data_IF_343681498252
#
_entry.id   IF_343681498252
#
_cell.length_a   1.000
_cell.length_b   1.000
_cell.length_c   1.000
_cell.angle_alpha   90.00
_cell.angle_beta   90.00
_cell.angle_gamma   90.00
#
_symmetry.space_group_name_H-M   'P 1'
#
loop_
_entity.id
_entity.type
_entity.pdbx_description
1 polymer ?
#
# COMPACT_ATOMS: atom_id res chain seq x y z
N UNK A 1 -13.77 -14.13 -0.22
CA UNK A 1 -13.30 -14.81 -1.18
C UNK A 1 -13.07 -13.42 -2.57
N UNK A 2 -12.27 -12.83 -2.80
CA UNK A 2 -11.86 -12.26 -3.45
C UNK A 2 -12.48 -12.92 -5.47
N UNK A 3 -13.43 -12.11 -5.53
CA UNK A 3 -13.13 -12.27 -7.02
C UNK A 3 -12.33 -12.10 -8.53
N UNK A 4 -12.03 -12.88 -9.11
CA UNK A 4 -11.06 -12.70 -9.83
C UNK A 4 -11.33 -12.45 -11.02
N UNK A 5 -12.16 -11.10 -10.92
CA UNK A 5 -12.36 -9.83 -12.22
C UNK A 5 -11.84 -9.24 -12.14
N UNK A 6 -11.06 -8.72 -10.44
CA UNK A 6 -10.10 -7.49 -10.64
C UNK A 6 -8.98 -7.13 -11.47
N UNK A 7 -9.24 -7.23 -12.64
CA UNK A 7 -8.09 -7.14 -13.76
C UNK A 7 -8.82 -5.68 -14.96
N UNK A 8 -8.57 -4.67 -14.68
CA UNK A 8 -8.83 -3.56 -14.54
C UNK A 8 -9.07 -2.08 -14.07
N UNK A 9 -7.66 -1.57 -13.29
CA UNK A 9 -8.14 -0.45 -12.71
C UNK A 9 -8.57 1.25 -13.37
N UNK A 10 -9.64 1.20 -13.54
CA UNK A 10 -10.30 2.39 -14.12
C UNK A 10 -10.89 2.85 -12.74
N UNK A 11 -10.51 2.77 -11.38
CA UNK A 11 -11.50 3.39 -10.77
C UNK A 11 -12.76 2.67 -9.75
N UNK A 12 -12.73 1.74 -10.18
CA UNK A 12 -14.15 0.84 -9.86
C UNK A 12 -13.68 0.46 -8.25
N UNK A 13 -14.60 -0.28 -7.51
CA UNK A 13 -14.74 -0.52 -6.17
C UNK A 13 -15.13 -1.64 -5.64
N UNK A 14 -15.00 -1.99 -4.89
CA UNK A 14 -14.88 -3.56 -4.46
C UNK A 14 -16.20 -4.27 -3.75
N UNK A 15 -16.32 -5.52 -4.22
CA UNK A 15 -17.51 -5.77 -3.89
C UNK A 15 -17.27 -6.48 -2.71
N UNK A 16 -18.31 -6.96 -1.87
CA UNK A 16 -18.43 -7.71 -0.44
C UNK A 16 -19.29 -8.57 -0.93
N UNK A 17 -18.84 -9.53 -1.14
CA UNK A 17 -20.24 -11.00 -1.40
C UNK A 17 -19.59 -11.42 0.33
N UNK A 18 -21.11 -12.07 0.75
CA UNK A 18 -21.34 -12.12 1.99
C UNK A 18 -22.39 -13.55 1.72
N UNK A 19 -21.52 -14.57 1.93
CA UNK A 19 -22.38 -15.90 1.99
C UNK A 19 -23.65 -15.64 2.52
N UNK A 20 -24.77 -15.61 2.46
CA UNK A 20 -25.95 -16.29 3.45
C UNK A 20 -26.00 -17.75 3.76
N UNK A 21 -25.22 -17.87 5.16
CA UNK A 21 -25.45 -18.65 6.40
C UNK A 21 -26.21 -18.54 7.22
N UNK A 22 -27.39 -19.37 6.82
CA UNK A 22 -27.68 -19.42 8.34
C UNK A 22 -29.01 -18.79 8.80
N UNK A 23 -30.39 -18.62 8.90
CA UNK A 23 -31.22 -17.65 9.88
C UNK A 23 -30.58 -18.01 11.28
N UNK A 24 -30.27 -17.46 12.21
CA UNK A 24 -30.25 -17.90 13.74
C UNK A 24 -31.37 -16.73 14.16
N UNK A 25 -32.64 -18.08 14.69
CA UNK A 25 -34.24 -17.46 14.83
C UNK A 25 -33.81 -16.45 15.99
N UNK A 26 -34.22 -15.45 16.04
CA UNK A 26 -34.16 -14.38 17.56
C UNK A 26 -33.57 -12.87 17.11
N UNK A 27 -32.83 -12.60 16.81
CA UNK A 27 -32.16 -11.38 16.38
C UNK A 27 -32.39 -10.25 15.01
N UNK A 28 -32.76 -9.51 15.25
CA UNK A 28 -33.36 -8.48 14.05
C UNK A 28 -32.40 -8.59 12.78
N UNK A 29 -32.29 -8.64 12.04
CA UNK A 29 -30.97 -8.54 10.65
C UNK A 29 -30.60 -6.93 11.89
N UNK A 30 -29.27 -6.86 11.19
CA UNK A 30 -28.91 -5.26 11.53
C UNK A 30 -29.27 -4.77 10.21
N UNK A 31 -29.71 -3.29 9.88
CA UNK A 31 -30.07 -2.53 8.53
C UNK A 31 -28.47 -1.79 8.68
N UNK A 32 -27.48 -2.32 8.07
CA UNK A 32 -26.45 -1.52 7.43
C UNK A 32 -26.76 -1.40 6.18
N UNK A 33 -27.22 0.37 5.88
CA UNK A 33 -27.49 0.99 4.80
C UNK A 33 -26.01 0.96 4.28
N UNK A 34 -25.68 -0.23 3.22
CA UNK A 34 -24.29 0.12 2.70
C UNK A 34 -25.04 1.01 0.98
N UNK A 35 -23.94 2.26 1.42
CA UNK A 35 -24.12 3.45 0.55
C UNK A 35 -22.83 2.34 -0.59
N UNK A 36 -23.23 1.76 -1.86
CA UNK A 36 -23.04 1.34 -3.27
C UNK A 36 -22.24 2.49 -3.86
N UNK A 37 -20.88 3.14 -3.72
CA UNK A 37 -20.91 4.17 -5.16
C UNK A 37 -20.58 3.32 -6.19
N UNK A 38 -21.01 4.25 -6.98
CA UNK A 38 -20.75 4.04 -8.59
C UNK A 38 -19.68 3.27 -9.24
N UNK A 39 -19.65 1.78 -9.59
CA UNK A 39 -18.83 1.83 -10.46
C UNK A 39 -20.50 1.03 -11.54
N UNK A 40 -20.56 1.35 -12.79
CA UNK A 40 -21.30 1.02 -14.01
C UNK A 40 -21.89 0.01 -13.25
N UNK A 41 -23.28 -0.23 -12.69
CA UNK A 41 -23.90 -1.23 -12.27
C UNK A 41 -25.09 -0.85 -11.46
N UNK A 42 -25.67 -1.80 -11.14
CA UNK A 42 -27.12 -1.77 -10.66
C UNK A 42 -26.58 -1.62 -8.72
N UNK A 43 -28.10 -0.69 -8.22
CA UNK A 43 -26.86 -0.29 -6.50
C UNK A 43 -27.60 -1.82 -5.82
N UNK A 44 -27.09 -2.75 -5.21
CA UNK A 44 -26.96 -3.73 -4.71
C UNK A 44 -27.60 -3.63 -2.61
N UNK A 45 -28.59 -3.69 -2.52
CA UNK A 45 -28.71 -3.44 -0.99
C UNK A 45 -28.40 -4.97 -0.61
N UNK A 46 -27.35 -4.97 0.86
CA UNK A 46 -26.49 -5.82 1.67
C UNK A 46 -27.39 -5.84 2.70
N UNK A 47 -28.31 -6.81 3.33
CA UNK A 47 -28.04 -7.15 4.94
C UNK A 47 -27.26 -7.86 5.55
N UNK A 48 -26.35 -7.32 6.58
CA UNK A 48 -25.49 -8.24 6.95
C UNK A 48 -25.81 -7.83 8.42
N UNK A 49 -25.31 -9.03 9.33
CA UNK A 49 -25.10 -9.02 11.15
C UNK A 49 -23.64 -8.21 11.09
N UNK A 50 -22.79 -8.62 10.82
CA UNK A 50 -21.93 -8.13 10.68
C UNK A 50 -20.93 -7.31 9.54
N UNK A 51 -20.03 -6.16 9.51
CA UNK A 51 -19.84 -5.77 8.14
C UNK A 51 -18.34 -5.77 8.80
N UNK A 52 -17.39 -6.38 8.20
CA UNK A 52 -15.60 -6.02 8.29
C UNK A 52 -15.13 -5.30 7.31
N UNK A 53 -14.77 -3.77 7.68
CA UNK A 53 -13.99 -3.01 6.73
C UNK A 53 -12.86 -3.04 6.95
N UNK A 54 -12.25 -3.62 5.34
CA UNK A 54 -10.76 -3.43 5.41
C UNK A 54 -9.94 -2.07 4.57
N UNK A 55 -10.93 -1.40 4.79
CA UNK A 55 -10.91 0.38 4.24
C UNK A 55 -9.78 0.87 5.20
N UNK A 56 -9.42 2.12 4.67
CA UNK A 56 -9.03 3.26 6.03
C UNK A 56 -10.15 3.56 6.90
N UNK A 57 -9.79 4.05 7.99
CA UNK A 57 -10.41 5.07 8.95
C UNK A 57 -10.91 5.84 8.20
N UNK A 58 -10.48 6.55 7.18
CA UNK A 58 -10.83 7.89 6.53
C UNK A 58 -11.64 7.10 5.25
N UNK A 59 -11.78 6.37 4.61
CA UNK A 59 -12.67 6.16 3.72
C UNK A 59 -14.17 5.13 4.57
N UNK A 60 -13.72 4.57 5.83
CA UNK A 60 -14.37 3.88 6.50
C UNK A 60 -15.38 5.50 6.98
N UNK A 61 -14.88 6.80 7.66
CA UNK A 61 -15.89 8.36 7.91
C UNK A 61 -16.32 8.57 6.42
N UNK A 62 -15.80 8.67 5.41
CA UNK A 62 -16.42 8.71 3.88
C UNK A 62 -17.83 8.32 3.34
N UNK A 63 -17.42 7.37 3.57
CA UNK A 63 -18.60 5.99 3.54
C UNK A 63 -19.47 6.31 4.32
N UNK A 64 -19.10 6.48 5.72
CA UNK A 64 -20.44 6.88 6.44
C UNK A 64 -21.07 8.39 6.37
N UNK A 65 -20.82 9.03 5.58
CA UNK A 65 -20.67 10.49 5.48
C UNK A 65 -20.64 11.08 6.13
N UNK A 66 -19.61 10.73 7.26
CA UNK A 66 -19.32 11.51 7.87
C UNK A 66 -17.82 12.70 7.90
N UNK A 67 -17.71 14.02 8.05
CA UNK A 67 -16.87 14.86 7.82
C UNK A 67 -15.05 14.33 7.86
N UNK A 68 -14.97 14.81 6.91
CA UNK A 68 -13.32 14.29 6.68
C UNK A 68 -12.31 14.65 7.72
N UNK A 69 -12.71 16.13 8.09
CA UNK A 69 -12.03 16.24 9.48
C UNK A 69 -11.92 15.62 10.65
N UNK A 70 -12.80 14.67 10.78
CA UNK A 70 -12.82 13.52 11.72
C UNK A 70 -12.19 12.48 12.33
N UNK A 71 -11.02 12.08 11.08
CA UNK A 71 -10.03 11.59 11.38
C UNK A 71 -8.31 12.28 11.12
N UNK A 72 -7.70 12.31 12.05
CA UNK A 72 -6.26 12.61 11.47
C UNK A 72 -6.15 11.51 10.47
N UNK A 73 -5.10 12.43 9.90
CA UNK A 73 -4.41 11.48 8.24
C UNK A 73 -3.07 11.94 8.63
N UNK A 74 -1.83 11.08 9.66
CA UNK A 74 -0.65 11.50 9.12
C UNK A 74 -0.32 11.30 8.14
N UNK A 75 0.47 11.69 7.72
CA UNK A 75 1.32 11.83 5.78
C UNK A 75 1.87 10.09 5.88
N UNK A 76 2.00 9.78 4.41
CA UNK A 76 2.95 9.24 4.72
C UNK A 76 4.04 9.40 3.62
N UNK A 77 5.48 8.35 3.48
CA UNK A 77 6.89 9.35 3.55
C UNK A 77 7.53 8.18 2.47
N UNK A 78 6.37 7.19 2.32
CA UNK A 78 6.43 6.34 0.64
C UNK A 78 6.58 6.72 -0.85
N UNK A 79 7.75 6.20 -1.45
CA UNK A 79 7.80 6.45 -2.62
C UNK A 79 8.38 5.18 -3.36
N UNK A 80 7.15 5.22 -4.18
CA UNK A 80 6.99 3.67 -5.36
C UNK A 80 7.67 4.01 -6.52
N UNK A 81 8.20 2.84 -6.90
CA UNK A 81 8.89 3.06 -8.53
C UNK A 81 8.81 1.41 -8.60
N UNK A 82 7.81 0.95 -9.87
CA UNK A 82 7.61 -0.47 -10.46
C UNK A 82 8.38 -0.26 -11.85
N UNK A 83 9.19 -1.54 -12.47
CA UNK A 83 9.82 -1.38 -12.86
C UNK A 83 9.72 -2.52 -13.92
N UNK A 84 9.22 -2.90 -15.36
CA UNK A 84 9.51 -3.98 -16.21
C UNK A 84 10.86 -3.86 -16.51
N UNK A 85 11.99 -5.05 -16.59
CA UNK A 85 13.08 -4.99 -16.87
C UNK A 85 13.00 -6.49 -18.11
N UNK A 86 14.03 -6.00 -19.19
CA UNK A 86 14.18 -7.48 -20.26
C UNK A 86 15.09 -8.32 -19.68
N UNK A 87 15.78 -7.90 -18.29
CA UNK A 87 17.04 -8.68 -17.96
C UNK A 87 17.45 -8.08 -16.69
N UNK A 88 18.15 -8.48 -15.67
CA UNK A 88 18.63 -7.82 -14.24
C UNK A 88 19.43 -6.95 -14.96
N UNK A 89 20.06 -5.72 -14.60
CA UNK A 89 20.96 -4.67 -14.26
C UNK A 89 22.95 -5.60 -13.91
N UNK A 90 23.31 -5.46 -14.22
CA UNK A 90 25.07 -5.75 -13.77
C UNK A 90 25.50 -4.89 -12.67
N UNK A 91 25.71 -5.89 -11.33
CA UNK A 91 26.93 -4.78 -10.27
C UNK A 91 27.65 -4.69 -11.07
N UNK A 92 28.40 -3.24 -10.80
CA UNK A 92 29.91 -2.77 -10.75
C UNK A 92 30.96 -3.07 -10.44
N UNK A 93 30.28 -4.17 -8.98
CA UNK A 93 31.46 -5.07 -8.28
C UNK A 93 32.40 -6.40 -8.91
N UNK A 94 31.86 -6.78 -9.93
CA UNK A 94 31.94 -8.15 -10.98
C UNK A 94 32.05 -9.20 -10.05
N UNK A 95 32.13 -8.78 -8.57
CA UNK A 95 32.23 -10.19 -7.95
C UNK A 95 30.78 -11.12 -7.30
N UNK A 96 29.53 -10.55 -7.87
CA UNK A 96 28.34 -10.95 -7.63
C UNK A 96 27.43 -11.03 -8.70
N UNK A 97 27.09 -11.72 -9.38
CA UNK A 97 26.31 -12.11 -10.33
C UNK A 97 24.89 -11.32 -10.04
N UNK A 98 24.13 -10.68 -11.05
CA UNK A 98 22.83 -10.21 -10.54
C UNK A 98 21.60 -10.94 -9.90
N UNK A 99 21.58 -12.09 -9.89
CA UNK A 99 20.63 -12.79 -9.26
C UNK A 99 20.86 -12.84 -8.12
N UNK A 100 22.16 -12.96 -7.78
CA UNK A 100 22.48 -13.05 -6.16
C UNK A 100 22.35 -11.45 -5.31
N UNK A 101 22.72 -10.29 -6.48
CA UNK A 101 22.65 -8.92 -5.75
C UNK A 101 20.94 -8.60 -5.67
N UNK A 102 19.76 -9.42 -5.93
CA UNK A 102 18.45 -8.89 -6.41
C UNK A 102 18.24 -9.48 -5.64
N UNK A 103 18.69 -11.13 -5.05
CA UNK A 103 17.83 -11.95 -4.46
C UNK A 103 17.15 -11.61 -3.10
N UNK A 104 17.59 -10.33 -2.20
CA UNK A 104 17.46 -9.94 -1.30
C UNK A 104 17.15 -8.46 -1.39
N UNK A 105 16.87 -8.01 -0.23
CA UNK A 105 16.79 -6.59 -0.43
C UNK A 105 17.84 -5.95 -0.58
N UNK A 106 18.15 -4.93 -2.11
CA UNK A 106 18.90 -4.21 -2.16
C UNK A 106 18.51 -2.90 -1.60
N UNK A 107 19.56 -2.24 -0.97
CA UNK A 107 19.77 -1.24 -0.03
C UNK A 107 20.44 -0.15 -0.75
N UNK A 108 19.73 1.27 -0.67
CA UNK A 108 20.13 2.29 -1.33
C UNK A 108 20.20 3.34 -0.58
N UNK A 109 21.44 4.24 -0.23
CA UNK A 109 21.46 5.32 0.11
C UNK A 109 21.30 5.10 1.47
N UNK A 110 21.45 4.19 2.79
CA UNK A 110 21.05 3.96 3.69
C UNK A 110 22.18 3.75 5.05
N UNK A 111 23.19 4.73 4.72
CA UNK A 111 23.80 4.30 5.29
C UNK A 111 23.99 5.39 6.42
N UNK A 112 24.00 5.43 7.91
CA UNK A 112 23.16 6.10 8.70
C UNK A 112 23.30 7.64 8.42
N UNK A 113 24.44 8.29 8.24
CA UNK A 113 24.16 10.03 8.06
C UNK A 113 23.91 10.11 7.07
N UNK A 114 23.81 9.40 5.77
CA UNK A 114 22.89 9.59 4.82
C UNK A 114 21.34 9.57 5.38
N UNK A 115 20.81 8.85 5.92
CA UNK A 115 19.20 8.78 6.31
C UNK A 115 19.35 10.01 7.48
N UNK A 116 20.10 10.48 8.23
CA UNK A 116 19.79 11.15 8.75
C UNK A 116 20.04 12.87 8.10
N UNK A 117 20.85 12.83 7.16
CA UNK A 117 20.84 13.70 5.74
C UNK A 117 19.35 13.69 5.36
N UNK A 118 19.00 12.97 4.88
CA UNK A 118 17.13 12.69 4.29
C UNK A 118 16.05 13.38 4.72
N UNK A 119 16.26 12.83 5.65
CA UNK A 119 15.10 13.07 6.99
C UNK A 119 15.16 14.70 7.22
N UNK A 120 16.61 15.11 7.95
CA UNK A 120 16.11 16.56 8.04
C UNK A 120 16.34 17.44 6.80
N UNK A 121 16.24 16.98 5.45
CA UNK A 121 16.03 17.73 4.53
C UNK A 121 14.72 17.70 4.07
N UNK A 122 13.82 16.43 4.71
CA UNK A 122 12.24 15.89 4.36
C UNK A 122 11.33 16.78 5.08
N UNK A 123 12.07 16.73 6.30
CA UNK A 123 11.83 17.64 7.58
C UNK A 123 11.29 19.12 7.31
N UNK A 124 12.65 19.85 6.65
CA UNK A 124 12.79 21.19 6.46
C UNK A 124 11.94 21.58 4.59
N UNK A 125 10.93 20.53 3.90
CA UNK A 125 10.46 20.65 3.13
C UNK A 125 11.04 20.53 2.09
N UNK A 126 12.75 20.24 1.71
CA UNK A 126 13.06 19.98 0.86
C UNK A 126 13.54 19.03 0.35
N UNK A 127 13.47 18.10 -0.92
CA UNK A 127 13.34 16.97 -1.63
C UNK A 127 15.14 16.36 -1.06
N UNK A 128 15.10 15.34 -0.79
CA UNK A 128 16.56 14.90 -0.25
C UNK A 128 17.33 14.42 -1.40
N UNK A 129 18.94 14.46 -1.78
CA UNK A 129 19.25 14.74 -2.79
C UNK A 129 19.89 13.31 -2.89
N UNK A 130 20.11 12.29 -2.24
CA UNK A 130 20.10 11.36 -2.07
C UNK A 130 19.36 10.30 -1.18
N UNK A 131 18.23 10.22 -1.71
CA UNK A 131 17.12 9.39 -1.08
C UNK A 131 17.32 8.41 -0.49
N UNK A 132 17.27 7.65 0.46
CA UNK A 132 17.11 6.19 0.49
C UNK A 132 16.21 5.41 0.26
N UNK A 133 16.48 4.37 0.12
CA UNK A 133 15.37 3.30 -0.37
C UNK A 133 16.02 1.74 -0.72
N UNK A 134 14.38 0.94 -0.68
CA UNK A 134 15.04 -0.10 -0.96
C UNK A 134 14.56 -1.31 -2.17
N UNK A 135 15.36 -1.83 -2.78
CA UNK A 135 14.69 -2.86 -3.95
C UNK A 135 14.58 -4.22 -3.95
N UNK A 136 13.46 -4.60 -4.47
CA UNK A 136 13.00 -5.95 -4.26
C UNK A 136 13.24 -6.20 -6.06
N UNK A 137 13.32 -7.67 -6.08
CA UNK A 137 13.08 -8.45 -7.42
C UNK A 137 12.28 -9.24 -7.13
N UNK A 138 10.58 -9.40 -7.19
CA UNK A 138 9.96 -10.76 -6.83
C UNK A 138 9.79 -11.77 -7.40
N UNK A 139 10.48 -11.50 -8.88
CA UNK A 139 10.23 -12.17 -10.23
C UNK A 139 11.62 -13.51 -9.79
N UNK A 140 12.44 -12.87 -8.86
CA UNK A 140 13.33 -14.11 -8.50
C UNK A 140 12.60 -15.07 -7.55
N UNK A 141 12.36 -14.87 -6.78
CA UNK A 141 11.22 -15.92 -5.96
C UNK A 141 9.88 -16.03 -6.29
N UNK A 142 9.43 -15.52 -7.09
CA UNK A 142 8.01 -16.22 -7.96
C UNK A 142 8.01 -15.19 -9.11
N UNK A 143 8.46 -16.16 -10.21
CA UNK A 143 8.14 -15.74 -11.52
C UNK A 143 6.63 -15.39 -11.83
N UNK A 144 5.46 -16.11 -11.13
CA UNK A 144 4.39 -16.40 -11.71
C UNK A 144 3.56 -14.93 -11.90
N UNK A 145 4.08 -13.80 -11.12
CA UNK A 145 3.84 -12.38 -11.33
C UNK A 145 4.06 -12.00 -12.96
N UNK A 146 4.54 -12.36 -13.87
CA UNK A 146 5.04 -12.22 -15.09
C UNK A 146 4.10 -13.74 -15.72
N UNK A 147 3.58 -13.18 -17.31
CA UNK A 147 3.09 -13.99 -18.21
C UNK A 147 3.80 -15.59 -18.67
N UNK A 148 3.41 -16.44 -18.58
CA UNK A 148 4.93 -17.54 -19.34
C UNK A 148 5.87 -16.92 -20.38
N UNK A 149 4.95 -16.08 -21.67
CA UNK A 149 5.81 -15.44 -22.57
C UNK A 149 7.20 -14.56 -22.03
N UNK A 150 6.72 -13.33 -20.99
CA UNK A 150 7.82 -13.07 -20.41
C UNK A 150 8.73 -13.16 -19.41
N UNK A 151 8.05 -14.60 -18.56
CA UNK A 151 9.26 -15.85 -17.81
C UNK A 151 9.95 -16.47 -18.78
N UNK A 152 9.73 -16.64 -19.82
CA UNK A 152 10.67 -17.60 -21.32
C UNK A 152 11.53 -16.72 -21.48
N UNK A 153 10.64 -15.56 -21.77
CA UNK A 153 11.90 -14.17 -22.25
C UNK A 153 13.26 -13.75 -21.29
N UNK A 154 13.23 -14.44 -19.89
CA UNK A 154 14.09 -13.91 -18.79
C UNK A 154 13.90 -11.98 -18.29
N UNK A 155 12.42 -12.02 -18.02
CA UNK A 155 12.08 -10.51 -17.86
C UNK A 155 12.06 -10.44 -16.17
N UNK A 156 11.85 -9.62 -15.54
CA UNK A 156 11.63 -9.56 -14.60
C UNK A 156 11.21 -8.23 -14.04
N UNK A 157 11.08 -8.02 -12.63
CA UNK A 157 10.37 -6.54 -12.21
C UNK A 157 11.51 -6.50 -10.78
N UNK A 158 11.40 -5.02 -11.08
CA UNK A 158 11.97 -4.21 -10.03
C UNK A 158 11.07 -3.53 -8.91
N UNK A 159 10.92 -3.72 -8.06
CA UNK A 159 9.96 -2.56 -7.02
C UNK A 159 11.37 -1.69 -6.04
N UNK A 160 10.88 -0.52 -6.54
CA UNK A 160 11.45 0.31 -5.47
C UNK A 160 10.92 1.21 -4.52
N UNK A 161 11.16 0.68 -3.26
CA UNK A 161 10.18 1.26 -2.42
C UNK A 161 11.25 2.73 -1.55
N UNK A 162 10.95 3.40 -1.60
CA UNK A 162 11.74 5.24 -1.25
C UNK A 162 11.25 5.92 0.14
N UNK A 163 12.34 5.86 0.73
CA UNK A 163 12.25 6.72 2.07
C UNK A 163 12.02 8.20 2.06
N UNK A 164 11.63 8.65 3.11
CA UNK A 164 11.64 10.24 3.51
C UNK A 164 11.22 10.80 2.25
N UNK A 165 10.35 10.29 2.06
CA UNK A 165 9.87 11.23 0.76
C UNK A 165 7.83 11.68 1.01
N UNK A 166 8.15 12.31 2.26
CA UNK A 166 7.04 12.96 2.84
C UNK A 166 5.82 13.59 1.83
N UNK A 167 4.69 13.41 1.91
CA UNK A 167 3.11 14.26 1.08
C UNK A 167 3.42 15.09 0.99
N UNK A 168 3.88 16.21 1.72
CA UNK A 168 4.06 17.60 1.04
C UNK A 168 4.76 18.00 0.70
N UNK A 169 6.23 17.03 0.04
CA UNK A 169 7.15 17.20 -0.67
C UNK A 169 6.56 17.28 -2.25
N UNK A 170 4.90 16.87 -2.72
CA UNK A 170 4.17 16.53 -3.59
C UNK A 170 3.27 17.29 -3.90
N UNK A 171 2.45 17.95 -3.07
CA UNK A 171 1.36 18.42 -2.41
C UNK A 171 1.25 19.69 -3.57
N UNK A 172 2.16 20.55 -3.77
CA UNK A 172 2.10 21.77 -4.60
C UNK A 172 2.45 21.81 -5.93
N UNK A 173 3.26 20.40 -6.45
CA UNK A 173 3.12 19.97 -7.85
C UNK A 173 3.91 18.64 -7.99
N UNK A 174 2.78 17.57 -7.98
CA UNK A 174 3.52 16.42 -7.78
C UNK A 174 4.11 15.76 -9.09
N UNK A 175 3.35 16.47 -10.16
CA UNK A 175 4.26 15.51 -11.48
C UNK A 175 5.44 15.60 -11.80
N UNK A 176 6.37 17.73 -11.49
CA UNK A 176 7.27 17.96 -11.25
C UNK A 176 8.25 17.05 -10.09
N UNK A 177 7.30 17.22 -8.78
CA UNK A 177 8.31 16.94 -7.82
C UNK A 177 8.56 15.13 -7.73
N UNK A 178 7.47 14.67 -8.38
CA UNK A 178 7.97 13.02 -8.47
C UNK A 178 8.68 12.59 -9.86
N UNK A 179 9.44 13.41 -10.43
CA UNK A 179 10.17 13.33 -12.07
C UNK A 179 11.34 13.35 -10.98
N UNK A 180 11.71 14.55 -10.33
CA UNK A 180 12.65 14.95 -9.86
C UNK A 180 13.05 13.58 -8.89
N UNK A 181 12.35 13.34 -8.00
CA UNK A 181 12.18 12.21 -7.03
C UNK A 181 12.70 10.58 -7.37
N UNK A 182 11.98 10.42 -8.55
CA UNK A 182 12.73 9.49 -9.87
C UNK A 182 14.29 9.29 -10.50
N UNK A 183 13.81 10.40 -10.75
CA UNK A 183 15.96 11.07 -10.90
C UNK A 183 16.96 10.82 -10.43
N UNK A 184 16.63 11.23 -9.14
CA UNK A 184 17.51 10.81 -7.73
C UNK A 184 17.55 9.88 -7.46
N UNK A 185 16.67 8.93 -7.42
CA UNK A 185 16.47 7.06 -7.15
C UNK A 185 17.59 6.55 -8.55
N UNK A 186 17.53 6.83 -9.68
CA UNK A 186 17.88 6.44 -10.91
C UNK A 186 19.33 6.92 -11.23
N UNK A 187 19.59 7.78 -10.57
CA UNK A 187 20.96 8.31 -10.82
C UNK A 187 21.55 7.86 -9.39
N UNK A 188 21.03 7.51 -7.83
CA UNK A 188 21.37 6.89 -6.55
C UNK A 188 21.76 5.38 -7.09
N UNK A 189 21.14 4.16 -7.61
CA UNK A 189 21.30 3.15 -8.35
C UNK A 189 22.02 2.87 -9.28
N UNK A 190 21.72 3.76 -10.09
CA UNK A 190 22.85 3.80 -11.53
C UNK A 190 24.77 3.78 -11.30
N UNK A 191 25.10 4.61 -9.72
CA UNK A 191 26.56 3.97 -9.22
C UNK A 191 26.94 2.54 -8.76
N UNK A 192 25.88 2.04 -9.08
CA UNK A 192 26.48 0.55 -8.31
C UNK A 192 26.52 -0.52 -9.35
N UNK A 193 25.93 -0.07 -10.54
CA UNK A 193 26.14 -0.85 -12.13
C UNK A 193 26.82 -0.45 -12.80
N UNK A 194 27.03 -1.45 -13.49
CA UNK A 194 28.04 -1.08 -14.69
C UNK A 194 27.33 -0.72 -16.40
N UNK A 195 25.73 -0.38 -16.23
CA UNK A 195 25.03 0.50 -17.19
C UNK A 195 23.85 1.12 -16.39
N UNK A 196 23.77 1.91 -17.17
CA UNK A 196 22.05 2.60 -16.46
C UNK A 196 21.08 2.00 -16.77
N UNK A 197 20.24 1.33 -15.48
CA UNK A 197 19.28 0.45 -15.38
C UNK A 197 18.81 0.28 -16.27
N UNK A 198 18.17 2.52 -16.95
CA UNK A 198 17.56 2.77 -18.03
C UNK A 198 17.45 1.64 -19.39
N UNK A 199 19.07 1.02 -19.36
CA UNK A 199 18.95 0.19 -20.63
C UNK A 199 18.82 -0.93 -20.38
N UNK A 200 17.97 -1.51 -19.13
CA UNK A 200 17.93 -3.05 -18.77
C UNK A 200 16.21 -2.69 -18.89
N UNK A 201 15.64 -1.25 -18.64
CA UNK A 201 13.91 -1.46 -18.94
C UNK A 201 13.59 -2.32 -19.91
N UNK A 202 12.23 -2.81 -20.14
CA UNK A 202 11.27 -3.17 -21.30
C UNK A 202 10.50 -1.97 -21.91
N UNK A 203 10.08 -2.33 -22.89
CA UNK A 203 9.02 -0.96 -23.66
C UNK A 203 7.73 -1.68 -23.78
N UNK A 204 6.43 -0.76 -23.87
CA UNK A 204 5.81 -1.14 -23.91
C UNK A 204 5.35 -1.19 -25.74
N UNK A 205 4.21 -1.18 -26.14
CA UNK A 205 3.93 -1.56 -27.40
C UNK A 205 3.92 -0.15 -28.07
N UNK A 206 4.23 1.19 -27.72
CA UNK A 206 4.63 2.18 -28.60
C UNK A 206 6.27 2.68 -27.96
N UNK A 207 6.96 1.62 -26.93
CA UNK A 207 8.37 2.01 -26.83
C UNK A 207 8.52 3.12 -25.86
N UNK A 208 7.74 3.04 -25.15
CA UNK A 208 7.99 4.13 -23.86
C UNK A 208 8.53 2.71 -23.08
N UNK A 209 8.91 3.34 -21.97
CA UNK A 209 10.29 2.37 -20.62
C UNK A 209 8.77 2.29 -20.21
N UNK A 210 8.73 0.79 -19.70
CA UNK A 210 7.98 0.24 -18.55
C UNK A 210 8.58 0.60 -17.15
N UNK A 211 8.48 1.72 -16.55
CA UNK A 211 8.73 2.37 -15.39
C UNK A 211 7.28 3.11 -15.41
N UNK A 212 7.05 3.13 -13.73
CA UNK A 212 5.97 3.46 -13.07
C UNK A 212 6.09 4.63 -12.16
N UNK A 213 6.50 5.59 -11.29
CA UNK A 213 6.56 6.26 -9.84
C UNK A 213 5.44 6.88 -9.29
N UNK A 214 5.47 6.51 -8.34
CA UNK A 214 4.10 7.26 -7.16
C UNK A 214 4.82 7.77 -6.12
N UNK A 215 3.98 8.92 -5.72
CA UNK A 215 4.34 9.56 -4.80
C UNK A 215 3.31 9.05 -4.01
N UNK A 216 3.23 9.73 -2.56
CA UNK A 216 2.13 9.81 -1.45
C UNK A 216 0.96 10.27 -1.99
N UNK A 217 0.97 11.22 -2.60
CA UNK A 217 -0.29 12.08 -3.20
C UNK A 217 -0.98 10.92 -4.45
N UNK A 218 -0.10 10.22 -5.05
CA UNK A 218 -0.65 9.56 -5.99
C UNK A 218 -0.88 8.07 -5.64
N UNK A 219 -1.19 7.59 -4.68
CA UNK A 219 -1.13 6.45 -3.42
C UNK A 219 -2.41 7.21 -3.32
N UNK A 220 -2.75 8.47 -2.37
CA UNK A 220 -3.90 8.98 -1.98
C UNK A 220 -4.93 8.86 -3.37
N UNK A 221 -4.68 9.35 -4.34
CA UNK A 221 -5.58 9.45 -5.46
C UNK A 221 -5.94 7.86 -6.38
N UNK A 222 -4.80 6.91 -5.89
CA UNK A 222 -4.99 6.03 -6.99
C UNK A 222 -5.84 4.82 -5.75
N UNK A 223 -5.29 4.82 -4.86
CA UNK A 223 -6.00 3.65 -4.04
C UNK A 223 -6.52 4.09 -2.78
N UNK A 224 -6.40 5.46 -2.21
CA UNK A 224 -7.42 6.13 -0.82
C UNK A 224 -6.84 5.92 -0.03
N UNK A 225 -5.33 5.76 -0.11
CA UNK A 225 -4.49 5.92 1.05
C UNK A 225 -4.30 7.29 1.44
N UNK A 226 -4.62 7.26 3.20
CA UNK A 226 -5.17 8.95 3.68
C UNK A 226 -3.38 9.46 3.27
N UNK A 227 -3.59 10.53 2.70
CA UNK A 227 -2.15 11.04 2.72
C UNK A 227 -0.72 10.23 1.95
N UNK A 228 -1.31 9.26 1.28
CA UNK A 228 0.11 8.28 0.89
C UNK A 228 0.00 7.34 2.08
N UNK A 229 -0.64 6.87 3.14
CA UNK A 229 0.35 6.56 4.50
C UNK A 229 0.08 5.38 4.27
N UNK A 230 0.88 4.33 4.02
CA UNK A 230 0.93 2.69 4.20
C UNK A 230 0.22 2.12 5.21
N UNK A 231 0.24 2.62 6.42
CA UNK A 231 -0.03 2.17 7.69
C UNK A 231 -1.09 2.82 7.77
N UNK A 232 -2.32 3.70 6.62
CA UNK A 232 -3.51 4.02 6.94
C UNK A 232 -3.53 5.43 8.49
N UNK A 233 -2.28 5.66 8.63
CA UNK A 233 -2.31 6.68 10.03
C UNK A 233 -0.87 5.81 11.03
N UNK A 234 -0.67 6.28 11.49
CA UNK A 234 0.29 6.02 12.47
C UNK A 234 0.30 4.96 13.11
N UNK A 235 1.30 3.85 13.62
CA UNK A 235 1.46 2.54 14.36
C UNK A 235 0.78 2.96 15.62
N UNK A 236 0.11 2.45 16.09
CA UNK A 236 -0.09 2.87 17.25
C UNK A 236 0.41 1.30 18.35
N UNK A 237 0.53 1.54 19.64
CA UNK A 237 1.12 0.31 20.64
C UNK A 237 -0.07 -0.73 20.58
N UNK A 238 -0.03 -2.73 20.37
CA UNK A 238 -0.90 -3.09 19.91
C UNK A 238 -1.19 -3.53 21.07
N UNK A 239 -1.16 -2.96 22.73
CA UNK A 239 -1.51 -3.53 24.02
C UNK A 239 -2.48 -1.72 24.23
N UNK A 240 -3.52 -2.26 25.54
CA UNK A 240 -4.14 -1.36 25.84
C UNK A 240 -3.08 0.38 26.90
N UNK A 241 -3.66 1.49 25.87
CA UNK A 241 -2.91 2.19 26.62
C UNK A 241 -3.43 2.90 28.02
N UNK A 242 -4.76 2.80 28.19
CA UNK A 242 -5.18 3.16 29.03
C UNK A 242 -6.13 2.33 29.71
N UNK A 243 -7.45 2.18 30.91
CA UNK A 243 -8.09 1.40 31.55
C UNK A 243 -9.30 1.47 30.31
N UNK A 244 -9.66 2.55 29.91
CA UNK A 244 -10.92 2.05 29.43
C UNK A 244 -10.53 0.99 27.72
N UNK A 245 -9.17 0.81 27.50
CA UNK A 245 -8.73 0.10 26.69
C UNK A 245 -8.81 -1.56 26.79
N UNK A 246 -8.77 -1.88 27.92
CA UNK A 246 -8.65 -2.76 28.38
C UNK A 246 -9.93 -3.79 28.13
N UNK A 247 -9.65 -4.84 27.34
CA UNK A 247 -10.90 -5.97 27.05
C UNK A 247 -11.13 -5.71 25.45
N UNK A 248 -10.94 -4.85 25.25
CA UNK A 248 -10.84 -4.32 23.80
C UNK A 248 -10.02 -5.09 22.73
N UNK A 249 -10.35 -5.02 21.35
CA UNK A 249 -9.93 -5.44 20.31
C UNK A 249 -9.15 -4.89 19.87
N UNK A 250 -9.68 -3.51 19.76
CA UNK A 250 -8.92 -2.73 18.98
C UNK A 250 -9.19 -2.15 17.37
N UNK A 251 -10.94 -3.21 17.06
CA UNK A 251 -11.28 -3.27 15.58
C UNK A 251 -12.78 -2.67 15.78
N UNK A 252 -13.15 -2.45 17.50
CA UNK A 252 -14.16 -1.45 16.92
C UNK A 252 -14.28 -0.05 16.69
N UNK A 253 -15.95 0.19 15.82
CA UNK A 253 -16.55 1.50 15.32
C UNK A 253 -17.39 2.16 16.51
N UNK A 254 -17.58 3.26 15.98
CA UNK A 254 -18.79 3.80 17.06
C UNK A 254 -20.30 3.13 16.59
N UNK A 255 -20.16 2.22 15.32
CA UNK A 255 -21.42 1.85 14.53
C UNK A 255 -21.30 0.48 15.03
N UNK A 256 -22.45 -0.03 15.51
CA UNK A 256 -22.78 -1.59 16.10
C UNK A 256 -22.59 -2.47 15.25
N UNK A 257 -21.18 -3.83 15.17
CA UNK A 257 -21.12 -4.69 14.38
C UNK A 257 -20.35 -4.30 13.30
N UNK A 258 -20.17 -3.33 12.98
CA UNK A 258 -18.98 -2.54 11.90
C UNK A 258 -17.55 -2.43 12.80
N UNK A 259 -17.00 -3.44 12.18
CA UNK A 259 -15.62 -3.27 12.85
C UNK A 259 -14.13 -3.18 11.65
N UNK A 260 -13.17 -2.38 11.78
CA UNK A 260 -12.26 -2.29 10.96
C UNK A 260 -10.89 -3.63 11.16
N UNK A 261 -10.67 -4.46 10.40
CA UNK A 261 -10.34 -5.83 9.49
C UNK A 261 -8.89 -5.39 9.19
N UNK A 262 -8.25 -4.30 8.44
CA UNK A 262 -7.26 -3.68 8.33
C UNK A 262 -6.02 -3.20 8.58
N UNK A 263 -5.37 -2.57 8.21
CA UNK A 263 -3.94 -1.86 8.86
C UNK A 263 -4.33 -0.30 9.91
N UNK A 264 -5.95 -0.60 8.94
CA UNK A 264 -6.76 1.02 10.03
C UNK A 264 -6.65 0.52 11.48
N UNK A 265 -7.38 -0.75 11.79
CA UNK A 265 -7.59 -0.62 13.06
C UNK A 265 -6.13 -0.42 14.07
N UNK A 266 -6.74 -0.07 15.32
CA UNK A 266 -5.64 0.34 16.41
C UNK A 266 -4.84 -0.40 16.84
N UNK A 267 -4.78 -2.08 16.47
CA UNK A 267 -3.98 -2.75 17.24
C UNK A 267 -3.38 -3.68 15.45
N UNK A 268 -2.03 -3.29 15.87
CA UNK A 268 -1.30 -4.58 14.68
C UNK A 268 -1.67 -3.80 13.81
N UNK A 269 -1.43 -3.05 13.16
CA UNK A 269 -1.18 -2.65 11.64
C UNK A 269 -0.35 -3.07 10.36
N UNK A 270 -0.09 -2.72 9.59
CA UNK A 270 0.64 -3.00 8.34
C UNK A 270 0.39 -4.83 7.57
N UNK A 271 1.04 -5.64 7.73
CA UNK A 271 0.70 -6.39 7.10
C UNK A 271 0.81 -8.03 8.15
N UNK A 272 0.73 -7.55 9.26
CA UNK A 272 0.58 -8.31 10.66
C UNK A 272 -0.50 -9.44 10.83
N UNK A 273 -1.60 -9.51 10.31
CA UNK A 273 -2.46 -10.08 10.30
C UNK A 273 -3.46 -10.06 11.59
N UNK A 274 -2.95 -9.01 12.28
CA UNK A 274 -3.32 -8.90 13.49
C UNK A 274 -4.99 -8.35 13.26
N UNK A 275 -4.99 -7.27 13.23
CA UNK A 275 -6.58 -6.85 12.93
C UNK A 275 -7.56 -7.58 12.71
N UNK A 276 -7.06 -8.53 11.14
CA UNK A 276 -8.38 -9.33 10.86
C UNK A 276 -8.26 -10.54 11.76
N UNK A 277 -7.55 -11.16 12.50
CA UNK A 277 -7.46 -12.17 13.96
C UNK A 277 -8.69 -11.29 15.11
N UNK A 278 -8.30 -10.34 15.25
CA UNK A 278 -9.40 -9.46 16.67
C UNK A 278 -10.49 -9.36 15.94
N UNK A 279 -10.83 -9.10 14.58
CA UNK A 279 -11.73 -8.59 14.41
C UNK A 279 -12.74 -10.08 14.30
N UNK A 280 -12.38 -10.90 14.01
CA UNK A 280 -12.86 -12.49 14.32
C UNK A 280 -13.02 -12.99 15.48
N UNK A 281 -12.11 -12.96 16.63
CA UNK A 281 -12.69 -12.66 18.27
C UNK A 281 -13.55 -12.25 18.52
N UNK A 282 -13.68 -11.08 18.08
CA UNK A 282 -14.34 -9.46 18.45
C UNK A 282 -16.25 -10.49 17.68
N UNK A 283 -16.13 -10.64 16.88
CA UNK A 283 -17.58 -11.27 15.99
C UNK A 283 -17.77 -12.80 17.29
N UNK A 284 -16.83 -13.72 17.28
CA UNK A 284 -16.89 -14.94 18.03
C UNK A 284 -17.49 -14.42 19.58
N UNK A 285 -16.94 -13.29 20.10
CA UNK A 285 -17.28 -13.32 22.15
C UNK A 285 -18.79 -12.68 21.62
N UNK A 286 -18.91 -11.68 21.15
CA UNK A 286 -20.25 -11.13 20.77
C UNK A 286 -21.82 -11.86 20.09
N UNK A 287 -20.83 -13.38 19.64
CA UNK A 287 -22.12 -14.52 19.11
C UNK A 287 -22.02 -15.57 20.61
N UNK A 288 -21.48 -15.30 21.75
CA UNK A 288 -21.53 -16.16 22.54
C UNK A 288 -22.47 -15.73 23.67
#
# INVERSE_FOLDING_TARGET
ILDERCGESNGEWWHVEVPSSGEVEGQPPLQAEAQVFEAEGEEVQVDARYVLCNASGKELARITGKPESSVSADEGAAFKVNMLLKRLPRPRSGSCAPEEAFAGTFHLNEGYGQMQLSYDSSQSGEMPEKPPGEIYCHTLTDPSILSSELQVKGFHTLTLFGLDMPYRLFENDNERARDIALQRYLLGINKYLDEPIEVCLASDANGKPCIEAMSAVDLEKKIHLPRGNIFHGDLSWPFAENDQEVGQWGVETEYPNLFLCGSSAKRGGAVSGIPGHNAAMKILQDSM
#
